data_IF_889827638789
#
_entry.id   IF_889827638789
#
_cell.length_a   1.000
_cell.length_b   1.000
_cell.length_c   1.000
_cell.angle_alpha   90.00
_cell.angle_beta   90.00
_cell.angle_gamma   90.00
#
_symmetry.space_group_name_H-M   'P 1'
#
loop_
_entity.id
_entity.type
_entity.pdbx_description
1 polymer ?
#
# COMPACT_ATOMS: atom_id res chain seq x y z
N UNK A 1 28.97 11.24 -12.76
CA UNK A 1 29.24 10.03 -12.10
C UNK A 1 28.28 10.43 -10.78
N UNK A 2 27.62 10.92 -10.11
CA UNK A 2 27.04 11.78 -9.02
C UNK A 2 27.45 10.70 -7.48
N UNK A 3 27.97 11.52 -7.13
CA UNK A 3 28.33 10.65 -5.16
C UNK A 3 27.59 10.83 -4.41
N UNK A 4 26.90 9.60 -4.01
CA UNK A 4 26.14 9.19 -3.55
C UNK A 4 27.21 9.22 -1.77
N UNK A 5 26.37 10.44 -1.28
CA UNK A 5 27.08 10.55 0.06
C UNK A 5 26.77 9.87 0.92
N UNK A 6 27.33 10.06 1.97
CA UNK A 6 27.22 8.04 2.91
C UNK A 6 26.20 8.44 3.59
N UNK A 7 25.59 9.73 3.43
CA UNK A 7 24.13 9.43 4.01
C UNK A 7 23.08 9.35 3.09
N UNK A 8 22.76 9.80 2.00
CA UNK A 8 22.32 9.09 0.98
C UNK A 8 22.33 7.50 0.94
N UNK A 9 23.52 6.69 0.81
CA UNK A 9 23.54 5.55 1.27
C UNK A 9 22.85 4.50 2.33
N UNK A 10 23.07 5.51 3.35
CA UNK A 10 22.28 4.74 4.40
C UNK A 10 20.86 5.05 4.29
N UNK A 11 20.04 5.86 4.07
CA UNK A 11 19.05 6.27 3.65
C UNK A 11 18.06 5.56 2.60
N UNK A 12 19.07 4.72 1.50
CA UNK A 12 18.55 3.99 0.96
C UNK A 12 18.71 2.16 1.18
N UNK A 13 19.60 2.27 1.92
CA UNK A 13 19.73 0.72 2.54
C UNK A 13 18.88 0.63 3.78
N UNK A 14 18.48 1.72 4.84
CA UNK A 14 17.17 1.69 5.88
C UNK A 14 15.80 1.79 4.36
N UNK A 15 15.46 2.34 3.47
CA UNK A 15 14.11 2.15 3.23
C UNK A 15 14.56 0.78 2.48
N UNK A 16 15.46 -0.24 1.86
CA UNK A 16 15.18 -0.99 1.38
C UNK A 16 15.26 -2.31 2.45
N UNK A 17 15.56 -2.34 3.72
CA UNK A 17 15.83 -3.18 4.92
C UNK A 17 14.34 -2.98 5.50
N UNK A 18 13.87 -1.69 5.50
CA UNK A 18 12.33 -1.32 5.98
C UNK A 18 11.21 -2.35 5.03
N UNK A 19 11.35 -1.96 3.27
CA UNK A 19 10.43 -2.36 2.76
C UNK A 19 10.67 -3.99 2.60
N UNK A 20 11.70 -4.34 2.94
CA UNK A 20 12.20 -6.07 2.68
C UNK A 20 11.38 -6.58 4.48
N UNK A 21 11.58 -5.93 5.08
CA UNK A 21 11.26 -5.60 6.75
C UNK A 21 9.69 -5.95 6.59
N UNK A 22 8.96 -5.46 5.54
CA UNK A 22 8.05 -4.81 5.67
C UNK A 22 7.44 -3.89 6.44
N UNK A 23 8.19 -2.95 6.60
CA UNK A 23 7.99 -1.66 7.81
C UNK A 23 8.14 -0.59 6.96
N UNK A 24 6.43 -0.29 6.90
CA UNK A 24 6.12 1.36 6.49
C UNK A 24 6.75 2.34 7.36
N UNK A 25 7.11 3.56 7.03
CA UNK A 25 7.19 5.09 7.48
C UNK A 25 5.54 5.73 7.52
N UNK A 26 5.05 5.05 6.92
CA UNK A 26 3.58 5.72 7.30
C UNK A 26 2.72 5.63 8.38
N UNK A 27 2.77 6.04 9.52
CA UNK A 27 1.31 5.32 10.61
C UNK A 27 -0.01 4.98 10.23
N UNK A 28 -0.76 4.39 10.48
CA UNK A 28 -2.18 4.30 10.74
C UNK A 28 -2.59 6.03 11.15
N UNK A 29 -3.64 6.14 11.03
CA UNK A 29 -4.41 7.33 11.56
C UNK A 29 -4.66 7.23 12.67
N UNK A 30 -4.76 8.17 13.68
CA UNK A 30 -4.27 8.27 15.01
C UNK A 30 -5.57 7.33 16.12
N UNK A 31 -6.69 7.62 15.33
CA UNK A 31 -7.78 6.48 16.07
C UNK A 31 -7.48 4.98 15.93
N UNK A 32 -6.59 4.80 15.62
CA UNK A 32 -6.34 3.22 15.13
C UNK A 32 -5.45 2.95 15.63
N UNK A 33 -4.18 3.76 16.16
CA UNK A 33 -2.37 3.28 16.35
C UNK A 33 -2.93 2.48 18.04
N UNK A 34 -2.10 1.93 17.94
CA UNK A 34 -1.90 1.13 19.19
C UNK A 34 -3.03 -0.12 19.45
N UNK A 35 -3.83 0.05 18.54
CA UNK A 35 -4.54 -1.14 18.49
C UNK A 35 -4.27 -2.27 17.99
N UNK A 36 -5.72 -3.19 17.27
CA UNK A 36 -5.78 -4.23 17.00
C UNK A 36 -6.51 -4.77 15.96
N UNK A 37 -6.31 -5.42 15.56
CA UNK A 37 -7.38 -6.32 14.45
C UNK A 37 -7.64 -7.43 14.67
N UNK A 38 -9.10 -7.62 14.93
CA UNK A 38 -9.63 -9.13 15.70
C UNK A 38 -10.53 -10.05 14.35
N UNK A 39 -9.57 -10.83 13.79
CA UNK A 39 -10.29 -12.28 13.29
C UNK A 39 -11.40 -12.66 14.05
N UNK A 40 -12.66 -12.55 14.28
CA UNK A 40 -13.53 -13.64 14.43
C UNK A 40 -13.58 -14.99 13.67
N UNK A 41 -13.86 -16.21 13.88
CA UNK A 41 -14.18 -17.58 12.76
C UNK A 41 -15.48 -17.08 13.05
N UNK A 42 -16.04 -17.31 12.15
CA UNK A 42 -17.81 -17.88 12.17
C UNK A 42 -18.14 -19.55 12.79
N UNK A 43 -16.97 -20.11 13.09
CA UNK A 43 -17.61 -20.47 13.96
C UNK A 43 -17.09 -20.71 15.18
N UNK A 44 -17.92 -20.61 16.62
CA UNK A 44 -18.00 -19.81 18.09
C UNK A 44 -16.63 -21.15 18.68
N UNK A 45 -16.45 -21.85 18.11
CA UNK A 45 -15.47 -23.23 19.26
C UNK A 45 -14.03 -22.68 18.89
N UNK A 46 -14.06 -21.85 17.91
CA UNK A 46 -12.30 -20.94 17.53
C UNK A 46 -12.09 -19.73 17.74
N UNK A 47 -10.65 -20.42 18.55
CA UNK A 47 -10.14 -18.94 18.91
C UNK A 47 -10.15 -17.59 17.86
N UNK A 48 -10.72 -16.20 18.04
CA UNK A 48 -9.75 -15.03 18.15
C UNK A 48 -8.56 -14.96 17.44
N UNK A 49 -8.24 -14.84 16.20
CA UNK A 49 -7.19 -14.37 15.82
C UNK A 49 -6.63 -12.66 16.10
N UNK A 50 -5.79 -12.24 17.00
CA UNK A 50 -5.41 -10.80 17.00
C UNK A 50 -4.25 -10.51 16.23
N UNK A 51 -3.96 -9.33 15.64
CA UNK A 51 -3.13 -8.72 15.11
C UNK A 51 -3.01 -7.04 14.96
N UNK A 52 -1.68 -7.22 15.64
CA UNK A 52 -1.17 -5.40 15.98
C UNK A 52 -1.51 -4.38 14.47
N UNK A 53 -2.55 -3.44 14.96
CA UNK A 53 -2.60 -3.01 13.72
C UNK A 53 -1.53 -2.39 12.62
N UNK A 54 -0.60 -1.90 13.37
CA UNK A 54 0.61 -1.65 12.73
C UNK A 54 1.25 -2.61 12.14
N UNK A 55 0.89 -3.94 12.35
CA UNK A 55 1.78 -5.15 11.27
C UNK A 55 0.20 -5.03 10.15
N UNK A 56 -0.36 -5.23 10.76
CA UNK A 56 -1.55 -4.83 9.29
C UNK A 56 -1.35 -3.83 8.09
N UNK A 57 -1.47 -2.58 8.89
CA UNK A 57 -1.36 -1.46 8.21
C UNK A 57 -0.24 -1.64 7.24
N UNK A 58 0.85 -1.73 8.06
CA UNK A 58 2.21 -1.85 6.65
C UNK A 58 2.28 -2.78 5.89
N UNK A 59 1.44 -3.73 6.04
CA UNK A 59 1.22 -4.91 4.85
C UNK A 59 0.22 -4.20 3.67
N UNK A 60 -0.68 -3.46 3.88
CA UNK A 60 -1.47 -2.32 3.06
C UNK A 60 -0.73 -1.58 2.71
N UNK A 61 0.13 -0.70 3.07
CA UNK A 61 0.88 0.55 3.03
C UNK A 61 1.88 -0.15 1.66
N UNK A 62 2.63 -1.80 2.29
CA UNK A 62 3.53 -2.67 0.84
C UNK A 62 2.79 -2.47 -0.06
N UNK A 63 1.44 -3.18 -0.13
CA UNK A 63 0.23 -3.58 -1.01
C UNK A 63 0.22 -2.35 -2.60
N UNK A 64 0.30 -1.46 -1.29
CA UNK A 64 -0.34 0.36 -2.14
C UNK A 64 1.28 0.83 -3.15
N UNK A 65 2.36 0.54 -2.65
CA UNK A 65 3.58 1.18 -3.34
C UNK A 65 3.94 0.19 -4.48
N UNK A 66 3.58 -1.60 -3.99
CA UNK A 66 3.66 -2.27 -5.38
C UNK A 66 2.67 -2.02 -6.35
N UNK A 67 1.42 -1.94 -5.99
CA UNK A 67 0.64 -1.11 -7.56
C UNK A 67 1.13 0.15 -8.19
N UNK A 68 1.64 1.13 -7.06
CA UNK A 68 2.60 2.21 -7.53
C UNK A 68 3.35 2.24 -8.66
N UNK A 69 4.50 1.43 -7.91
CA UNK A 69 5.75 0.84 -9.20
C UNK A 69 5.17 0.01 -10.04
N UNK A 70 4.01 -0.72 -10.25
CA UNK A 70 3.46 -1.88 -11.08
C UNK A 70 2.73 -0.44 -12.27
N UNK A 71 2.54 0.46 -11.86
CA UNK A 71 1.48 1.70 -12.88
C UNK A 71 2.83 2.18 -13.42
N UNK A 72 3.78 2.64 -12.64
CA UNK A 72 5.25 3.80 -13.23
C UNK A 72 5.57 2.78 -14.34
N UNK A 73 5.85 1.54 -14.03
CA UNK A 73 6.81 0.59 -14.69
C UNK A 73 5.81 0.33 -16.23
N UNK A 74 4.14 -0.07 -15.98
CA UNK A 74 3.19 -0.03 -17.48
C UNK A 74 3.39 1.33 -17.88
N UNK A 75 3.52 2.72 -17.47
CA UNK A 75 3.67 3.63 -18.14
C UNK A 75 4.31 4.29 -18.57
N UNK A 76 6.26 3.74 -18.17
CA UNK A 76 7.13 4.07 -18.72
C UNK A 76 7.27 3.01 -20.23
N UNK A 77 6.57 1.86 -20.00
CA UNK A 77 6.82 0.86 -21.33
C UNK A 77 6.26 0.66 -22.79
N UNK A 78 6.73 0.73 -23.19
CA UNK A 78 6.17 1.25 -24.76
C UNK A 78 5.09 0.01 -25.17
N UNK A 79 3.63 -0.31 -25.04
CA UNK A 79 2.97 -1.37 -25.19
C UNK A 79 2.00 -0.97 -26.23
N UNK A 80 1.77 -1.72 -27.25
CA UNK A 80 0.39 -1.76 -28.21
C UNK A 80 -0.69 -1.17 -26.71
N UNK A 81 -1.40 -0.36 -27.85
CA UNK A 81 -2.18 0.62 -27.20
C UNK A 81 -3.37 0.28 -26.63
N UNK A 82 -4.10 -0.54 -27.09
CA UNK A 82 -5.11 -1.23 -26.59
C UNK A 82 -4.48 -2.40 -25.31
N UNK A 83 -3.51 -2.96 -25.51
CA UNK A 83 -2.56 -3.94 -24.22
C UNK A 83 -2.69 -3.05 -23.51
N UNK A 84 -2.05 -1.46 -23.39
CA UNK A 84 -2.01 -0.53 -22.37
C UNK A 84 -3.17 0.14 -21.87
N UNK A 85 -4.19 -0.11 -22.35
CA UNK A 85 -5.68 0.51 -22.18
C UNK A 85 -6.12 -0.32 -20.84
N UNK A 86 -5.70 -2.01 -21.54
CA UNK A 86 -6.46 -2.62 -20.26
C UNK A 86 -6.01 -3.05 -18.69
N UNK A 87 -4.13 -3.08 -19.16
CA UNK A 87 -3.73 -3.33 -18.17
C UNK A 87 -3.69 -2.09 -17.07
N UNK A 88 -4.01 -0.71 -17.69
CA UNK A 88 -4.41 1.05 -17.04
C UNK A 88 -5.36 0.25 -15.90
N UNK A 89 -6.46 0.18 -17.11
CA UNK A 89 -7.92 -0.65 -16.11
C UNK A 89 -7.72 -1.57 -15.16
N UNK A 90 -7.16 -2.58 -15.23
CA UNK A 90 -6.99 -3.76 -13.91
C UNK A 90 -6.22 -2.98 -12.84
N UNK A 91 -5.13 -1.98 -13.17
CA UNK A 91 -4.49 -1.36 -12.03
C UNK A 91 -5.70 -0.26 -11.00
N UNK A 92 -6.37 0.05 -12.20
CA UNK A 92 -7.45 0.95 -11.59
C UNK A 92 -8.19 0.46 -11.00
N UNK A 93 -8.92 -0.55 -11.30
CA UNK A 93 -9.88 -1.76 -10.95
C UNK A 93 -9.31 -2.37 -8.96
N UNK A 94 -7.69 -2.62 -9.46
CA UNK A 94 -7.24 -2.74 -7.99
C UNK A 94 -7.41 -2.01 -7.15
N UNK A 95 -6.79 -0.30 -7.53
CA UNK A 95 -7.02 0.94 -5.88
C UNK A 95 -8.60 0.68 -6.08
N UNK A 96 -9.31 0.57 -6.62
CA UNK A 96 -10.50 0.76 -6.32
C UNK A 96 -11.67 -0.06 -5.41
N UNK A 97 -10.37 -1.39 -5.32
CA UNK A 97 -10.97 -2.84 -4.84
C UNK A 97 -10.26 -2.48 -3.13
N UNK A 98 -9.13 -1.62 -2.78
CA UNK A 98 -8.54 -1.37 -1.93
C UNK A 98 -8.70 -0.23 -0.95
N UNK A 99 -9.88 0.61 -1.72
CA UNK A 99 -10.43 1.96 -0.88
C UNK A 99 -11.16 1.78 0.03
N UNK A 100 -11.44 0.55 0.37
CA UNK A 100 -12.15 0.17 1.59
C UNK A 100 -10.79 0.19 2.96
N UNK A 101 -9.42 0.23 2.58
CA UNK A 101 -8.77 0.38 3.55
C UNK A 101 -8.62 1.42 3.89
N UNK A 102 -8.46 2.71 3.32
CA UNK A 102 -8.41 4.38 3.33
C UNK A 102 -8.84 4.90 4.70
N UNK A 103 -9.98 4.26 5.34
CA UNK A 103 -10.17 4.67 6.73
C UNK A 103 -8.57 4.12 7.69
N UNK A 104 -8.06 3.62 7.41
CA UNK A 104 -6.53 3.39 8.00
C UNK A 104 -5.41 4.84 7.65
N UNK A 105 -5.61 5.66 6.77
CA UNK A 105 -4.81 6.24 6.62
C UNK A 105 -4.96 7.54 7.24
N UNK A 106 -3.98 8.19 8.10
CA UNK A 106 -4.18 9.52 8.34
C UNK A 106 -4.38 10.43 6.84
N UNK A 107 -3.81 10.57 6.08
CA UNK A 107 -3.54 11.60 4.90
C UNK A 107 -3.95 10.84 3.68
N UNK A 108 -4.70 12.18 3.08
CA UNK A 108 -5.50 11.29 1.42
C UNK A 108 -4.57 11.31 0.78
N UNK A 109 -3.44 11.35 0.75
CA UNK A 109 -2.46 11.76 -0.64
C UNK A 109 -1.70 10.48 -0.13
N UNK A 110 -1.95 9.25 0.83
CA UNK A 110 -1.15 7.79 0.98
C UNK A 110 -2.38 6.95 0.03
N UNK A 111 -3.42 7.29 0.52
CA UNK A 111 -4.74 6.87 0.23
C UNK A 111 -4.78 5.69 -1.05
N UNK A 112 -5.19 4.88 -1.60
CA UNK A 112 -5.65 4.54 -2.59
C UNK A 112 -6.96 5.25 -2.97
N UNK A 113 -6.25 5.52 -4.43
CA UNK A 113 -7.53 6.09 -5.38
C UNK A 113 -7.95 5.31 -6.52
N UNK A 114 -9.37 5.28 -6.30
CA UNK A 114 -9.80 4.33 -7.24
C UNK A 114 -10.63 5.17 -8.63
N UNK A 115 -10.87 4.81 -9.88
CA UNK A 115 -11.75 5.66 -10.67
C UNK A 115 -13.21 5.91 -10.11
N UNK A 116 -13.83 5.60 -9.16
CA UNK A 116 -14.93 5.36 -8.74
C UNK A 116 -15.22 6.99 -8.37
N UNK A 117 -14.09 7.54 -7.72
CA UNK A 117 -14.20 8.79 -6.87
C UNK A 117 -13.95 9.92 -7.96
N UNK A 118 -14.29 10.32 -9.10
CA UNK A 118 -14.18 11.57 -9.94
C UNK A 118 -15.59 12.06 -10.39
N UNK A 119 -17.09 11.40 -10.14
CA UNK A 119 -18.07 12.02 -10.14
C UNK A 119 -18.69 11.80 -8.55
N UNK A 120 -18.22 13.45 -8.29
CA UNK A 120 -18.97 13.48 -7.42
C UNK A 120 -19.09 15.36 -7.05
#
# INVERSE_FOLDING_TARGET
MTDLSGTDLEMVLRRIIREEAGISAVPPAEKWRGGTIALRPGNPALQEKTIPIETFFNKVVMLRNRLRTLEQQVNATELPPDVKVKLQGYISGCYGSLTTFNVLFADEEDQFKGAHGSDG
#
